data_IF_147457852100
#
_entry.id   IF_147457852100
#
_cell.length_a   1.000
_cell.length_b   1.000
_cell.length_c   1.000
_cell.angle_alpha   90.00
_cell.angle_beta   90.00
_cell.angle_gamma   90.00
#
_symmetry.space_group_name_H-M   'P 1'
#
loop_
_entity.id
_entity.type
_entity.pdbx_description
1 polymer ?
#
# COMPACT_ATOMS: atom_id res chain seq x y z
N UNK A 1 -27.68 -26.33 1.75
CA UNK A 1 -26.58 -26.42 2.42
C UNK A 1 -26.33 -27.45 2.44
N UNK A 2 -25.54 -28.62 2.42
CA UNK A 2 -25.13 -30.29 2.58
C UNK A 2 -25.06 -29.81 4.68
N UNK A 3 -25.57 -31.03 5.03
CA UNK A 3 -25.19 -31.35 6.84
C UNK A 3 -23.85 -32.22 6.51
N UNK A 4 -22.85 -31.58 7.44
CA UNK A 4 -21.63 -31.97 7.41
C UNK A 4 -21.36 -32.00 9.01
N UNK A 5 -20.78 -33.30 9.18
CA UNK A 5 -20.17 -33.60 10.91
C UNK A 5 -19.12 -32.59 11.02
N UNK A 6 -19.20 -31.94 12.45
CA UNK A 6 -18.75 -30.62 12.75
C UNK A 6 -17.03 -31.63 12.99
N UNK A 7 -16.65 -32.82 12.98
CA UNK A 7 -15.88 -33.28 13.81
C UNK A 7 -14.95 -33.83 12.65
N UNK A 8 -15.38 -34.76 11.65
CA UNK A 8 -14.68 -35.28 10.39
C UNK A 8 -14.65 -34.06 9.19
N UNK A 9 -15.69 -33.42 9.13
CA UNK A 9 -16.04 -32.65 8.37
C UNK A 9 -16.70 -33.32 6.71
N UNK A 10 -17.41 -34.45 7.04
CA UNK A 10 -17.41 -35.59 6.16
C UNK A 10 -19.35 -35.70 6.02
N UNK A 11 -20.10 -36.05 5.32
CA UNK A 11 -21.50 -35.89 5.19
C UNK A 11 -21.79 -36.92 6.26
N UNK A 12 -22.71 -36.98 7.11
CA UNK A 12 -22.64 -38.00 7.86
C UNK A 12 -23.87 -39.23 7.54
N UNK A 13 -23.62 -40.26 7.77
CA UNK A 13 -25.03 -41.64 7.60
C UNK A 13 -25.94 -41.43 8.76
N UNK A 14 -25.36 -41.34 9.33
CA UNK A 14 -26.04 -41.22 10.93
C UNK A 14 -26.58 -40.04 11.83
N UNK A 15 -26.60 -38.79 11.37
CA UNK A 15 -26.59 -37.52 11.83
C UNK A 15 -27.33 -37.24 13.24
N UNK A 16 -26.79 -36.78 13.85
CA UNK A 16 -27.12 -36.77 15.54
C UNK A 16 -27.02 -35.44 15.97
N UNK A 17 -27.65 -34.66 16.78
CA UNK A 17 -27.29 -33.17 17.20
C UNK A 17 -27.19 -32.99 18.65
N UNK A 18 -26.14 -32.46 19.06
CA UNK A 18 -26.25 -32.13 20.45
C UNK A 18 -26.94 -30.85 20.64
N UNK A 19 -27.90 -30.84 22.01
CA UNK A 19 -28.30 -29.97 22.09
C UNK A 19 -27.76 -28.14 22.99
N UNK A 20 -26.58 -28.77 23.29
CA UNK A 20 -25.73 -28.09 24.09
C UNK A 20 -24.83 -27.63 22.96
N UNK A 21 -24.49 -27.92 21.72
CA UNK A 21 -23.53 -26.92 20.52
C UNK A 21 -24.64 -26.87 19.59
N UNK A 22 -25.96 -27.17 19.28
CA UNK A 22 -26.94 -27.15 18.17
C UNK A 22 -25.95 -27.53 16.95
N UNK A 23 -24.63 -28.21 16.92
CA UNK A 23 -23.79 -28.85 16.06
C UNK A 23 -24.48 -30.02 15.59
N UNK A 24 -23.48 -30.50 14.38
CA UNK A 24 -24.60 -31.79 13.72
C UNK A 24 -23.36 -32.84 13.79
N UNK A 25 -23.48 -33.69 13.91
CA UNK A 25 -22.25 -35.03 14.41
C UNK A 25 -22.83 -36.38 13.30
N UNK A 26 -21.71 -36.82 13.29
CA UNK A 26 -21.79 -38.17 13.06
C UNK A 26 -21.90 -39.06 14.51
N UNK A 27 -23.23 -40.04 14.37
CA UNK A 27 -23.44 -40.67 16.07
C UNK A 27 -22.22 -41.37 16.56
N UNK A 28 -21.43 -42.23 15.51
CA UNK A 28 -20.54 -42.71 16.13
C UNK A 28 -18.91 -42.17 16.24
N UNK A 29 -19.15 -40.93 16.30
CA UNK A 29 -17.69 -40.23 15.92
C UNK A 29 -18.17 -39.14 17.16
N UNK A 30 -19.14 -39.01 17.27
CA UNK A 30 -19.68 -38.17 19.02
C UNK A 30 -19.77 -39.43 20.15
N UNK A 31 -20.00 -40.41 19.67
CA UNK A 31 -20.55 -41.13 21.16
C UNK A 31 -18.60 -41.70 21.68
N UNK A 32 -18.03 -41.73 20.74
CA UNK A 32 -16.70 -42.07 21.05
C UNK A 32 -15.93 -40.97 21.85
N UNK A 33 -16.47 -39.91 21.41
CA UNK A 33 -15.57 -38.45 22.16
C UNK A 33 -16.76 -38.42 23.68
N UNK A 34 -17.52 -39.00 23.56
CA UNK A 34 -18.55 -38.48 24.75
C UNK A 34 -17.78 -39.77 25.95
N UNK A 35 -18.04 -40.60 25.21
CA UNK A 35 -17.10 -41.91 25.79
C UNK A 35 -15.83 -41.15 26.57
N UNK A 36 -14.85 -41.24 25.41
CA UNK A 36 -13.22 -40.65 26.00
C UNK A 36 -12.80 -39.10 27.32
N UNK A 37 -14.31 -38.31 26.84
CA UNK A 37 -13.92 -36.56 27.57
C UNK A 37 -14.87 -36.93 28.28
N UNK A 38 -16.31 -37.20 28.00
CA UNK A 38 -17.36 -37.14 28.85
C UNK A 38 -18.33 -35.33 28.99
N UNK A 39 -17.86 -34.54 27.95
CA UNK A 39 -17.93 -33.34 27.33
C UNK A 39 -18.26 -33.05 25.61
N UNK A 40 -18.78 -31.78 25.62
CA UNK A 40 -19.39 -31.87 23.53
C UNK A 40 -17.41 -30.99 23.27
N UNK A 41 -17.42 -31.71 22.12
CA UNK A 41 -16.02 -31.47 21.37
C UNK A 41 -15.95 -29.74 21.06
N UNK A 42 -17.07 -29.28 20.73
CA UNK A 42 -16.83 -27.81 20.47
C UNK A 42 -17.03 -26.78 21.73
N UNK A 43 -17.27 -26.90 22.69
CA UNK A 43 -17.56 -25.80 24.06
C UNK A 43 -17.26 -26.31 24.87
N UNK A 44 -16.81 -27.84 25.11
CA UNK A 44 -16.22 -28.18 26.67
C UNK A 44 -17.36 -28.46 27.80
N UNK A 45 -18.76 -28.15 27.56
CA UNK A 45 -19.81 -28.83 28.26
C UNK A 45 -20.19 -30.03 28.61
N UNK A 46 -20.63 -30.57 29.71
CA UNK A 46 -20.85 -31.63 29.85
C UNK A 46 -22.23 -32.49 28.90
N UNK A 47 -21.82 -33.17 28.41
CA UNK A 47 -23.19 -34.00 27.58
C UNK A 47 -22.57 -35.71 27.69
N UNK A 48 -24.22 -36.27 27.66
CA UNK A 48 -24.20 -37.58 27.88
C UNK A 48 -24.97 -37.76 26.69
N UNK A 49 -24.92 -39.66 26.40
CA UNK A 49 -25.09 -40.31 25.02
C UNK A 49 -26.17 -40.09 25.04
N UNK A 50 -27.69 -40.01 26.07
CA UNK A 50 -29.05 -40.21 25.79
C UNK A 50 -29.66 -38.39 25.72
N UNK A 51 -28.66 -37.81 25.84
CA UNK A 51 -29.12 -36.20 25.31
C UNK A 51 -29.06 -35.96 23.96
N UNK A 52 -27.97 -36.87 23.10
CA UNK A 52 -28.14 -37.03 21.66
C UNK A 52 -29.30 -36.86 21.01
N UNK A 53 -30.19 -36.38 19.45
CA UNK A 53 -31.02 -35.73 19.04
C UNK A 53 -30.40 -36.28 17.76
N UNK A 54 -31.20 -37.29 17.43
CA UNK A 54 -31.16 -38.11 16.44
C UNK A 54 -31.52 -37.28 15.14
N UNK A 55 -31.31 -36.91 13.90
CA UNK A 55 -31.68 -36.37 12.63
C UNK A 55 -32.21 -37.45 11.73
N UNK A 56 -33.15 -37.77 11.34
CA UNK A 56 -34.46 -38.37 10.39
C UNK A 56 -33.59 -37.61 8.98
N UNK A 57 -33.04 -38.19 8.52
CA UNK A 57 -32.48 -37.81 6.64
C UNK A 57 -32.17 -39.06 5.58
N UNK A 58 -32.89 -38.69 4.23
CA UNK A 58 -32.82 -39.75 3.46
C UNK A 58 -31.12 -40.06 3.45
N UNK A 59 -31.09 -41.74 3.43
CA UNK A 59 -29.77 -41.69 3.51
C UNK A 59 -28.55 -40.99 2.20
N UNK A 60 -27.61 -40.72 2.15
CA UNK A 60 -26.76 -39.93 0.82
C UNK A 60 -26.65 -41.30 -0.16
N UNK A 61 -26.67 -41.52 -1.30
CA UNK A 61 -26.47 -42.74 -1.89
C UNK A 61 -25.39 -42.25 -3.00
N UNK A 62 -24.15 -42.98 -2.69
CA UNK A 62 -22.63 -42.79 -2.89
C UNK A 62 -22.68 -44.08 -4.03
N UNK A 63 -22.60 -43.54 -5.38
CA UNK A 63 -22.46 -44.68 -6.29
C UNK A 63 -21.10 -45.27 -6.23
N UNK A 64 -20.85 -46.28 -6.38
CA UNK A 64 -19.89 -47.14 -6.87
C UNK A 64 -19.52 -46.81 -8.21
N UNK A 65 -18.05 -46.71 -7.90
CA UNK A 65 -17.48 -46.57 -9.61
C UNK A 65 -17.19 -48.25 -10.24
N UNK A 66 -17.47 -48.44 -11.33
CA UNK A 66 -17.41 -49.30 -12.41
C UNK A 66 -16.48 -50.43 -12.17
N UNK A 67 -15.64 -49.53 -11.57
CA UNK A 67 -14.08 -50.59 -12.03
C UNK A 67 -13.68 -50.78 -10.54
N UNK A 68 -14.60 -51.12 -9.13
CA UNK A 68 -14.39 -51.13 -7.88
C UNK A 68 -15.06 -52.62 -7.44
N UNK A 69 -15.12 -53.46 -8.95
CA UNK A 69 -16.46 -54.88 -8.83
C UNK A 69 -15.37 -56.22 -8.11
N UNK A 70 -14.00 -56.06 -8.70
CA UNK A 70 -12.29 -57.08 -8.74
C UNK A 70 -11.99 -56.76 -6.95
N UNK A 71 -11.38 -57.86 -6.36
CA UNK A 71 -10.93 -58.06 -5.63
C UNK A 71 -9.48 -57.43 -5.54
N UNK A 72 -8.91 -57.28 -6.75
CA UNK A 72 -7.76 -56.46 -6.51
C UNK A 72 -7.82 -54.68 -6.78
N UNK A 73 -9.26 -54.36 -7.49
CA UNK A 73 -9.05 -53.04 -7.15
C UNK A 73 -9.90 -52.52 -6.06
N UNK A 74 -10.43 -53.61 -5.08
CA UNK A 74 -10.71 -53.19 -3.53
C UNK A 74 -9.76 -52.93 -3.05
N UNK A 75 -8.82 -53.58 -2.91
CA UNK A 75 -7.20 -53.97 -2.20
C UNK A 75 -6.42 -52.23 -2.58
N UNK A 76 -6.18 -52.23 -4.14
CA UNK A 76 -6.04 -50.75 -4.67
C UNK A 76 -6.91 -49.45 -4.03
N UNK A 77 -8.47 -49.69 -4.27
CA UNK A 77 -8.78 -48.30 -3.61
C UNK A 77 -8.94 -48.39 -1.22
N UNK A 78 -8.76 -49.36 -1.22
CA UNK A 78 -8.19 -49.61 0.20
C UNK A 78 -6.32 -48.82 0.64
N UNK A 79 -5.95 -49.20 -0.33
CA UNK A 79 -4.45 -48.45 -0.29
C UNK A 79 -4.20 -47.25 -0.70
N UNK A 80 -5.15 -46.67 -1.42
CA UNK A 80 -5.41 -44.82 -1.87
C UNK A 80 -5.48 -44.44 -0.83
N UNK A 81 -6.68 -45.07 -0.24
CA UNK A 81 -7.43 -44.27 0.43
C UNK A 81 -6.49 -44.31 1.93
N UNK A 82 -5.86 -44.87 2.34
CA UNK A 82 -4.69 -45.15 3.64
C UNK A 82 -3.61 -44.13 3.14
N UNK A 83 -3.10 -44.48 2.13
CA UNK A 83 -1.73 -43.65 1.39
C UNK A 83 -2.23 -42.08 1.95
N UNK A 84 -3.32 -41.55 0.98
CA UNK A 84 -3.92 -40.44 1.23
C UNK A 84 -3.82 -39.74 2.82
N UNK A 85 -4.78 -40.56 3.66
CA UNK A 85 -4.89 -40.26 4.96
C UNK A 85 -3.64 -40.38 5.56
N UNK A 86 -2.20 -41.25 5.19
CA UNK A 86 -1.04 -41.00 5.93
C UNK A 86 -0.03 -39.90 5.83
N UNK A 87 -0.42 -39.65 3.95
CA UNK A 87 -0.11 -38.25 3.75
C UNK A 87 -0.45 -37.01 4.17
N UNK A 88 -1.96 -36.93 4.29
CA UNK A 88 -2.54 -35.80 4.65
C UNK A 88 -2.11 -35.79 6.56
N UNK A 89 -2.39 -36.54 7.19
CA UNK A 89 -1.74 -36.34 8.40
C UNK A 89 -0.46 -35.90 9.17
N UNK A 90 0.54 -36.87 7.67
CA UNK A 90 2.00 -36.01 8.35
C UNK A 90 2.07 -34.94 7.66
N UNK A 91 1.80 -34.34 6.80
CA UNK A 91 1.66 -32.96 6.36
C UNK A 91 1.02 -32.07 7.47
N UNK A 92 -0.10 -32.35 7.85
CA UNK A 92 -1.12 -31.85 9.09
C UNK A 92 0.20 -31.47 10.29
N UNK A 93 0.85 -32.87 10.75
CA UNK A 93 1.73 -32.48 11.56
C UNK A 93 2.62 -31.41 12.00
N UNK A 94 3.19 -31.55 10.44
CA UNK A 94 4.33 -31.00 9.90
C UNK A 94 4.12 -29.38 10.32
N UNK A 95 2.79 -28.75 9.33
CA UNK A 95 2.70 -27.66 9.36
C UNK A 95 1.88 -27.31 10.83
N UNK A 96 1.61 -28.08 12.02
CA UNK A 96 1.57 -27.66 13.51
C UNK A 96 2.69 -27.32 14.23
N UNK A 97 3.74 -28.14 13.95
CA UNK A 97 4.85 -27.76 14.12
C UNK A 97 5.64 -26.60 13.99
N UNK A 98 4.99 -26.44 12.28
CA UNK A 98 6.05 -25.16 12.05
C UNK A 98 5.00 -24.02 12.50
N UNK A 99 4.01 -23.83 12.93
CA UNK A 99 2.64 -23.03 13.12
C UNK A 99 3.33 -22.84 15.07
N UNK A 100 3.18 -23.74 15.24
CA UNK A 100 4.24 -24.15 16.72
C UNK A 100 5.39 -23.12 17.22
N UNK A 101 6.76 -23.66 16.27
CA UNK A 101 7.58 -22.70 16.52
C UNK A 101 7.66 -21.16 15.49
N UNK A 102 7.03 -20.72 14.66
CA UNK A 102 6.64 -19.32 14.32
C UNK A 102 5.86 -18.72 15.36
N UNK A 103 5.17 -19.41 16.22
CA UNK A 103 4.45 -18.69 17.14
C UNK A 103 5.24 -18.16 18.63
N UNK A 104 6.16 -19.14 18.65
CA UNK A 104 7.12 -19.34 19.74
C UNK A 104 7.96 -17.73 19.33
N UNK A 105 8.37 -18.30 18.23
CA UNK A 105 9.35 -16.81 17.80
C UNK A 105 8.28 -15.40 17.64
N UNK A 106 6.99 -15.31 17.47
CA UNK A 106 6.36 -14.21 17.31
C UNK A 106 5.81 -13.75 18.79
N UNK A 107 5.94 -14.65 19.80
CA UNK A 107 6.06 -14.45 21.01
C UNK A 107 7.73 -14.03 21.88
N UNK A 108 8.27 -14.17 21.11
CA UNK A 108 10.01 -14.05 21.55
C UNK A 108 10.03 -12.23 21.14
N UNK A 109 9.54 -12.06 19.89
CA UNK A 109 9.58 -10.52 19.30
C UNK A 109 8.95 -9.63 20.35
N UNK A 110 7.61 -9.94 20.22
CA UNK A 110 6.45 -9.60 21.29
C UNK A 110 7.06 -9.17 22.60
N UNK A 111 7.85 -10.21 23.31
CA UNK A 111 8.16 -9.84 24.26
C UNK A 111 9.37 -8.41 24.16
N UNK A 112 10.42 -8.81 23.16
CA UNK A 112 11.62 -8.08 22.71
C UNK A 112 10.41 -6.41 22.77
N UNK A 113 10.22 -6.34 22.18
CA UNK A 113 9.34 -5.18 21.97
C UNK A 113 8.77 -4.38 23.40
N UNK A 114 8.13 -4.85 23.45
CA UNK A 114 7.15 -4.21 24.75
C UNK A 114 8.62 -3.90 26.06
N UNK A 115 9.77 -4.50 25.59
CA UNK A 115 11.23 -4.18 26.64
C UNK A 115 11.80 -3.27 26.05
N UNK A 116 11.24 -2.77 24.82
CA UNK A 116 11.99 -1.49 24.20
C UNK A 116 10.59 -0.52 24.17
N UNK A 117 9.63 -0.70 24.71
CA UNK A 117 9.06 0.43 25.04
C UNK A 117 8.68 0.60 26.28
N UNK A 118 8.81 -0.55 27.56
CA UNK A 118 9.49 0.38 28.80
C UNK A 118 10.59 1.33 28.76
N UNK A 119 11.56 0.89 28.37
CA UNK A 119 12.73 1.85 27.97
C UNK A 119 12.68 3.27 27.42
N UNK A 120 11.81 3.28 26.37
CA UNK A 120 11.75 4.06 25.88
C UNK A 120 10.58 5.57 26.41
N UNK A 121 9.67 4.72 27.04
CA UNK A 121 8.88 5.13 28.16
C UNK A 121 9.72 5.99 29.47
N UNK A 122 10.86 5.11 29.62
CA UNK A 122 11.48 5.87 30.94
C UNK A 122 12.30 6.88 30.04
N UNK A 123 12.92 6.36 29.06
CA UNK A 123 13.54 8.05 28.35
C UNK A 123 12.76 9.05 27.93
N UNK A 124 11.45 8.80 27.46
CA UNK A 124 10.43 10.09 27.49
C UNK A 124 10.35 11.06 28.66
N UNK A 125 10.22 9.78 29.93
CA UNK A 125 9.70 10.59 31.24
C UNK A 125 10.73 11.54 31.40
N UNK A 126 12.13 11.11 31.64
CA UNK A 126 13.37 11.41 32.27
C UNK A 126 13.61 12.80 31.18
N UNK A 127 13.60 12.88 29.62
CA UNK A 127 13.30 13.81 28.84
C UNK A 127 12.08 14.79 29.36
N UNK A 128 11.19 14.60 29.61
CA UNK A 128 9.78 15.43 30.13
C UNK A 128 10.29 16.29 31.60
N UNK A 129 11.05 15.26 32.68
CA UNK A 129 11.13 15.86 33.67
C UNK A 129 12.47 17.29 33.33
N UNK A 130 13.57 16.47 32.73
CA UNK A 130 14.82 17.45 32.46
C UNK A 130 14.15 19.13 32.18
N UNK A 131 12.84 19.16 31.15
CA UNK A 131 12.42 20.11 30.43
C UNK A 131 11.41 20.82 31.48
N UNK A 132 10.94 20.24 32.26
CA UNK A 132 10.49 20.98 33.01
C UNK A 132 11.15 21.53 34.38
N UNK A 133 12.08 21.36 34.95
CA UNK A 133 13.58 21.51 35.96
C UNK A 133 14.24 23.11 35.01
N UNK A 134 14.24 22.57 33.56
CA UNK A 134 14.90 24.01 32.67
C UNK A 134 14.07 25.23 33.21
N UNK A 135 14.09 26.34 34.37
CA UNK A 135 13.37 27.48 34.55
C UNK A 135 13.23 28.08 32.96
N UNK A 136 12.38 28.99 33.07
CA UNK A 136 12.72 29.65 31.99
C UNK A 136 13.52 31.01 32.39
N UNK A 137 13.91 31.21 32.03
CA UNK A 137 14.79 32.39 31.86
C UNK A 137 14.21 33.08 31.71
N UNK A 138 13.81 34.42 32.62
CA UNK A 138 12.79 35.51 32.44
C UNK A 138 13.62 36.80 31.71
N UNK A 139 12.91 37.02 30.96
CA UNK A 139 13.68 38.42 29.97
C UNK A 139 13.44 38.23 28.32
N UNK A 140 12.59 37.93 28.07
CA UNK A 140 12.17 38.37 26.70
C UNK A 140 10.79 38.59 26.32
N UNK A 141 10.29 40.06 26.87
CA UNK A 141 8.78 40.39 26.60
C UNK A 141 8.14 39.35 25.43
N UNK A 142 7.45 38.65 25.74
CA UNK A 142 6.39 38.38 24.17
C UNK A 142 5.17 39.44 24.30
N UNK A 143 5.69 40.11 23.51
CA UNK A 143 5.04 40.92 22.47
C UNK A 143 4.07 39.87 21.92
N UNK A 144 2.65 40.25 21.85
CA UNK A 144 1.97 39.18 21.20
C UNK A 144 2.78 39.37 19.75
N UNK A 145 3.50 38.40 19.48
CA UNK A 145 3.50 37.90 17.82
C UNK A 145 2.47 37.15 17.43
N UNK A 146 1.65 38.19 16.74
CA UNK A 146 0.90 37.94 15.27
C UNK A 146 1.79 36.74 14.55
N UNK A 147 1.22 35.46 14.62
CA UNK A 147 1.96 34.98 14.00
C UNK A 147 2.44 34.91 12.67
N UNK A 148 4.34 34.60 13.15
CA UNK A 148 4.78 35.68 12.11
C UNK A 148 5.27 34.15 11.44
N UNK A 149 4.68 34.13 10.21
CA UNK A 149 4.99 32.73 8.86
C UNK A 149 6.07 32.47 9.77
N UNK A 150 6.99 31.31 9.59
CA UNK A 150 8.02 30.49 9.68
C UNK A 150 8.86 30.96 8.43
N UNK A 151 10.04 31.66 8.75
CA UNK A 151 10.66 32.46 8.11
C UNK A 151 11.73 31.44 7.23
N UNK A 152 10.82 30.90 6.23
CA UNK A 152 11.15 29.34 5.22
C UNK A 152 12.37 30.35 4.55
N UNK A 153 13.58 29.74 4.50
CA UNK A 153 14.52 30.33 3.69
C UNK A 153 14.33 29.24 2.64
N UNK A 154 14.19 29.78 1.40
CA UNK A 154 14.44 28.82 0.14
C UNK A 154 16.10 28.79 0.22
N UNK A 155 16.72 27.53 0.41
CA UNK A 155 17.91 27.67 0.66
C UNK A 155 18.73 27.75 -0.55
N UNK A 156 18.44 26.77 -1.54
CA UNK A 156 19.09 26.59 -2.98
C UNK A 156 17.95 26.64 -4.18
N UNK A 157 17.88 27.53 -5.14
CA UNK A 157 17.44 26.19 -6.55
C UNK A 157 18.47 26.43 -7.51
N UNK A 158 18.02 24.55 -8.33
CA UNK A 158 19.21 24.87 -9.54
C UNK A 158 18.39 24.64 -10.38
N UNK A 159 19.02 25.61 -11.78
CA UNK A 159 18.29 25.36 -12.97
C UNK A 159 18.95 24.92 -14.13
N UNK A 160 18.36 24.10 -14.72
CA UNK A 160 19.40 23.23 -16.14
C UNK A 160 19.72 21.79 -15.40
N UNK A 161 19.09 20.90 -14.65
CA UNK A 161 19.60 20.04 -14.98
C UNK A 161 18.72 18.59 -16.08
N UNK A 162 17.82 19.91 -16.73
CA UNK A 162 17.31 18.85 -18.15
C UNK A 162 17.43 19.93 -19.29
N UNK A 163 17.37 19.43 -20.14
CA UNK A 163 17.42 20.44 -21.82
C UNK A 163 17.25 21.72 -21.64
N UNK A 164 17.84 22.88 -22.22
CA UNK A 164 17.57 24.04 -22.34
C UNK A 164 16.52 23.93 -22.85
N UNK A 165 16.42 23.60 -24.07
CA UNK A 165 15.24 23.97 -25.23
C UNK A 165 14.06 23.02 -25.39
N UNK A 166 13.90 22.22 -23.74
CA UNK A 166 12.20 21.41 -23.73
C UNK A 166 12.12 22.11 -22.37
N UNK A 167 11.01 22.87 -22.11
CA UNK A 167 10.58 23.19 -21.00
C UNK A 167 10.20 22.29 -20.19
N UNK A 168 11.00 22.07 -18.71
CA UNK A 168 9.76 21.49 -17.47
C UNK A 168 10.42 20.11 -17.19
N UNK A 169 10.66 20.11 -15.54
CA UNK A 169 10.66 19.24 -14.86
C UNK A 169 9.61 18.50 -14.93
N UNK A 170 8.60 17.41 -15.02
CA UNK A 170 7.82 16.79 -14.95
C UNK A 170 7.09 16.04 -13.54
N UNK A 171 8.42 15.33 -12.97
CA UNK A 171 8.37 14.40 -11.90
C UNK A 171 9.55 14.05 -11.13
N UNK A 172 9.16 14.09 -9.87
CA UNK A 172 10.12 14.40 -8.46
C UNK A 172 10.25 12.61 -7.72
N UNK A 173 11.19 12.38 -7.19
CA UNK A 173 11.09 11.77 -5.80
C UNK A 173 12.58 11.92 -5.28
N UNK A 174 12.26 11.54 -4.15
CA UNK A 174 13.98 11.35 -3.19
C UNK A 174 14.30 10.09 -3.06
N UNK A 175 15.28 10.28 -2.71
CA UNK A 175 15.81 8.73 -2.08
C UNK A 175 15.30 8.38 -0.76
N UNK A 176 14.32 7.57 -0.20
CA UNK A 176 14.10 7.50 1.09
C UNK A 176 15.45 7.40 2.17
N UNK A 177 16.46 6.52 1.87
CA UNK A 177 17.61 5.98 3.04
C UNK A 177 18.55 7.12 3.09
N UNK A 178 19.04 8.19 1.78
CA UNK A 178 19.14 9.73 1.82
C UNK A 178 19.01 10.80 0.84
N UNK A 179 17.86 11.62 1.87
CA UNK A 179 17.18 13.01 1.42
C UNK A 179 17.93 13.57 -0.08
N UNK A 180 19.18 13.56 0.51
CA UNK A 180 20.32 14.74 -0.92
C UNK A 180 20.02 14.48 -2.29
N UNK A 181 19.66 12.61 -2.26
CA UNK A 181 19.85 12.28 -3.58
C UNK A 181 18.42 12.72 -4.22
N UNK A 182 18.00 13.40 -4.97
CA UNK A 182 17.16 13.93 -6.25
C UNK A 182 16.79 13.20 -7.26
N UNK A 183 15.88 12.64 -7.43
CA UNK A 183 15.28 11.93 -8.70
C UNK A 183 14.56 12.89 -9.58
N UNK A 184 14.50 12.83 -10.83
CA UNK A 184 14.06 13.94 -11.62
C UNK A 184 13.43 13.48 -12.87
N UNK A 185 12.29 13.35 -13.43
CA UNK A 185 12.29 13.09 -14.87
C UNK A 185 11.74 14.35 -15.41
N UNK A 186 11.85 14.45 -16.78
CA UNK A 186 12.07 15.78 -17.57
C UNK A 186 11.31 15.50 -18.72
N UNK A 187 10.56 16.66 -19.17
CA UNK A 187 10.25 16.92 -20.43
C UNK A 187 11.13 16.52 -21.53
N UNK A 188 12.19 16.50 -21.57
CA UNK A 188 13.67 16.02 -22.41
C UNK A 188 13.75 14.45 -22.64
N UNK A 189 12.54 14.14 -22.22
CA UNK A 189 13.01 12.29 -22.09
C UNK A 189 13.61 11.77 -21.19
N UNK A 190 15.11 12.49 -20.74
CA UNK A 190 16.08 11.99 -19.53
C UNK A 190 15.55 11.47 -17.85
N UNK A 191 15.63 10.83 -18.00
CA UNK A 191 16.18 11.07 -16.20
C UNK A 191 17.20 11.29 -15.39
N UNK A 192 17.36 12.09 -14.46
CA UNK A 192 18.55 12.81 -13.87
C UNK A 192 18.47 12.53 -12.29
N UNK A 193 19.50 11.68 -11.99
CA UNK A 193 20.26 11.93 -10.41
C UNK A 193 20.91 12.88 -10.06
N UNK A 194 20.41 13.40 -8.88
CA UNK A 194 20.91 14.80 -8.85
C UNK A 194 21.47 14.53 -7.09
N UNK A 195 22.62 15.20 -6.74
CA UNK A 195 23.05 14.94 -5.24
C UNK A 195 23.20 16.49 -4.76
N UNK A 196 22.20 16.95 -4.07
CA UNK A 196 21.98 17.84 -2.92
C UNK A 196 23.22 18.23 -2.43
N UNK A 197 24.41 17.48 -1.72
CA UNK A 197 25.39 17.50 -0.63
C UNK A 197 26.27 18.10 -1.71
N UNK A 198 27.13 17.56 -2.77
CA UNK A 198 27.93 17.60 -4.11
C UNK A 198 27.51 18.41 -4.89
N UNK A 199 26.44 19.05 -4.82
CA UNK A 199 25.77 19.94 -6.29
C UNK A 199 26.13 19.30 -7.30
N UNK A 200 26.11 18.08 -7.72
CA UNK A 200 26.35 17.36 -8.97
C UNK A 200 25.54 16.41 -9.71
N UNK A 201 25.13 16.67 -10.75
CA UNK A 201 24.27 15.31 -11.33
C UNK A 201 25.48 13.74 -11.86
N UNK A 202 24.87 12.78 -10.76
CA UNK A 202 25.61 11.17 -10.65
C UNK A 202 24.89 10.73 -11.86
N UNK A 203 23.83 11.37 -12.17
CA UNK A 203 23.61 10.17 -13.73
C UNK A 203 22.76 10.98 -14.35
N UNK A 204 22.81 10.64 -15.71
CA UNK A 204 21.65 11.34 -16.63
C UNK A 204 21.52 9.90 -17.83
N UNK A 205 20.19 9.30 -17.72
CA UNK A 205 19.90 8.09 -18.07
C UNK A 205 18.80 8.53 -18.94
N UNK A 206 19.78 8.26 -20.17
CA UNK A 206 18.75 8.24 -21.52
C UNK A 206 18.00 7.06 -22.19
N UNK A 207 16.87 6.80 -22.62
CA UNK A 207 16.55 5.87 -23.00
C UNK A 207 14.97 5.98 -23.59
N UNK A 208 14.29 6.71 -22.72
CA UNK A 208 12.68 6.92 -23.43
C UNK A 208 12.77 7.75 -24.33
N UNK A 209 11.38 7.52 -25.30
CA UNK A 209 11.55 8.36 -26.50
C UNK A 209 10.49 9.07 -26.58
N UNK A 210 9.57 9.45 -25.07
CA UNK A 210 8.36 10.69 -24.49
C UNK A 210 8.97 11.15 -23.34
N UNK A 211 8.54 12.35 -23.05
CA UNK A 211 8.70 12.70 -21.74
C UNK A 211 8.47 11.79 -20.80
N UNK A 212 9.28 11.78 -19.65
CA UNK A 212 8.80 11.29 -18.46
C UNK A 212 7.72 11.54 -17.36
N UNK A 213 6.79 10.84 -17.25
CA UNK A 213 5.50 11.23 -16.74
C UNK A 213 5.84 11.02 -15.22
N UNK A 214 6.51 9.80 -15.03
CA UNK A 214 6.48 9.71 -12.91
C UNK A 214 7.72 9.13 -13.11
N UNK A 215 8.54 8.92 -12.02
CA UNK A 215 9.85 8.53 -10.81
C UNK A 215 9.96 7.96 -9.87
N UNK A 216 10.73 6.98 -9.53
CA UNK A 216 11.04 6.38 -8.40
C UNK A 216 11.91 6.22 -7.64
N UNK A 217 12.70 6.36 -6.57
CA UNK A 217 13.35 6.02 -6.00
C UNK A 217 13.47 4.23 -5.20
N UNK A 218 14.21 3.46 -5.35
CA UNK A 218 14.03 2.31 -5.08
C UNK A 218 14.84 2.76 -3.18
N UNK A 219 13.83 2.34 -2.35
CA UNK A 219 14.71 2.87 -0.72
C UNK A 219 15.92 1.99 -0.25
N UNK A 220 16.41 1.03 -0.64
CA UNK A 220 17.25 0.31 -0.56
C UNK A 220 18.01 -0.26 -1.64
N UNK A 221 18.09 -0.17 -2.62
CA UNK A 221 18.72 -0.52 -3.73
C UNK A 221 19.30 0.86 -4.52
N UNK A 222 20.23 0.47 -4.95
CA UNK A 222 20.55 2.15 -6.22
C UNK A 222 20.25 1.78 -7.61
N UNK A 223 18.79 1.45 -7.26
CA UNK A 223 18.30 1.21 -8.74
C UNK A 223 16.51 1.93 -9.02
N UNK A 224 16.45 2.95 -9.95
CA UNK A 224 15.54 3.71 -9.95
C UNK A 224 14.55 3.59 -11.21
N UNK A 225 12.89 3.95 -10.71
CA UNK A 225 12.03 3.44 -12.00
C UNK A 225 11.62 4.58 -12.63
N UNK A 226 11.27 4.64 -13.54
CA UNK A 226 10.64 5.45 -14.66
C UNK A 226 9.43 5.28 -15.42
N UNK A 227 8.57 5.89 -15.77
CA UNK A 227 7.42 5.83 -16.74
C UNK A 227 7.31 6.75 -17.42
N UNK A 228 6.72 6.39 -18.74
CA UNK A 228 6.35 7.42 -19.83
C UNK A 228 5.42 7.08 -20.49
N UNK A 229 4.92 8.28 -21.61
CA UNK A 229 4.52 7.55 -22.70
C UNK A 229 4.25 7.03 -23.62
N UNK A 230 5.48 7.04 -23.98
CA UNK A 230 6.06 5.95 -24.68
C UNK A 230 5.32 4.18 -24.14
N UNK A 231 4.72 4.01 -23.45
CA UNK A 231 4.13 3.01 -22.92
C UNK A 231 5.18 2.23 -22.51
N UNK A 232 6.20 2.55 -22.00
CA UNK A 232 7.66 1.73 -21.13
C UNK A 232 7.72 2.22 -19.53
N UNK A 233 7.91 1.54 -18.85
CA UNK A 233 8.90 1.15 -17.59
C UNK A 233 9.73 0.75 -17.79
N UNK A 234 10.85 1.68 -17.49
CA UNK A 234 12.41 1.32 -17.23
C UNK A 234 12.81 1.50 -15.90
N UNK A 235 13.82 0.59 -15.72
CA UNK A 235 14.53 0.11 -14.40
C UNK A 235 15.99 0.28 -14.68
N UNK A 236 16.25 1.16 -14.03
CA UNK A 236 17.59 1.87 -14.10
C UNK A 236 18.57 1.68 -13.14
N UNK A 237 19.96 1.49 -13.23
CA UNK A 237 20.85 1.28 -12.25
C UNK A 237 21.46 2.44 -12.20
N UNK A 238 21.80 3.12 -11.10
CA UNK A 238 22.22 4.53 -10.81
C UNK A 238 23.74 4.15 -10.80
N UNK A 239 24.20 3.06 -10.04
CA UNK A 239 26.09 3.18 -10.47
C UNK A 239 25.78 3.13 -11.88
N UNK A 240 25.36 1.95 -12.50
CA UNK A 240 26.27 1.98 -13.98
C UNK A 240 25.62 3.00 -15.16
N UNK A 241 24.95 3.69 -14.79
CA UNK A 241 23.99 4.85 -15.62
C UNK A 241 23.22 4.01 -16.59
N UNK A 242 22.87 2.67 -17.05
CA UNK A 242 22.49 2.02 -17.69
C UNK A 242 20.99 1.86 -17.28
N UNK A 243 20.32 1.39 -18.38
CA UNK A 243 18.80 0.70 -18.46
C UNK A 243 19.18 -0.67 -17.99
N UNK A 244 18.83 -1.41 -17.10
CA UNK A 244 18.93 -2.44 -16.65
C UNK A 244 17.25 -3.74 -17.01
N UNK A 245 15.96 -3.31 -17.13
CA UNK A 245 15.07 -3.69 -17.84
C UNK A 245 14.53 -2.86 -18.33
N UNK A 246 13.24 -3.32 -18.95
CA UNK A 246 12.44 -2.73 -19.79
C UNK A 246 10.72 -3.58 -19.82
N UNK A 247 10.15 -3.07 -18.80
CA UNK A 247 8.91 -3.22 -18.74
C UNK A 247 7.59 -2.96 -19.62
N UNK A 248 7.43 -3.94 -20.77
CA UNK A 248 6.40 -3.22 -21.53
C UNK A 248 4.83 -3.83 -20.94
N UNK A 249 4.07 -3.12 -19.76
CA UNK A 249 2.41 -3.90 -19.31
C UNK A 249 1.50 -2.83 -20.15
N UNK A 250 1.86 -1.96 -20.78
CA UNK A 250 0.86 -1.65 -21.30
C UNK A 250 1.05 -0.87 -23.10
N UNK A 251 -0.07 -0.81 -23.32
CA UNK A 251 0.11 -0.75 -24.86
C UNK A 251 -0.41 0.94 -25.19
N UNK A 252 -0.57 1.94 -24.30
CA UNK A 252 -0.86 3.38 -24.15
C UNK A 252 0.00 3.69 -22.68
N UNK A 253 -0.13 5.37 -22.99
CA UNK A 253 0.68 6.34 -21.89
C UNK A 253 0.45 6.11 -20.46
N UNK A 254 2.07 5.66 -19.90
CA UNK A 254 1.86 5.26 -18.74
C UNK A 254 1.58 6.39 -17.66
N UNK A 255 0.68 6.75 -17.29
CA UNK A 255 0.38 7.48 -16.42
C UNK A 255 0.45 7.47 -14.61
N UNK A 256 0.57 6.54 -13.72
CA UNK A 256 1.21 6.12 -12.41
C UNK A 256 1.65 4.96 -12.60
N UNK A 257 3.24 5.62 -11.40
CA UNK A 257 3.80 4.34 -11.47
C UNK A 257 4.00 4.69 -9.53
N UNK A 258 3.67 3.81 -8.93
CA UNK A 258 4.17 3.44 -7.61
C UNK A 258 5.06 2.33 -7.11
N UNK A 259 5.47 1.95 -6.37
CA UNK A 259 6.64 0.88 -5.72
C UNK A 259 5.75 -0.04 -4.57
N UNK A 260 5.64 -1.17 -4.33
CA UNK A 260 5.16 -1.81 -3.47
C UNK A 260 5.65 -1.91 -1.83
N UNK A 261 5.37 -1.73 -1.04
CA UNK A 261 5.97 -1.67 0.66
C UNK A 261 7.08 -2.64 0.76
N UNK A 262 7.09 -3.63 -0.05
CA UNK A 262 8.48 -4.86 0.01
C UNK A 262 9.11 -4.35 -0.94
N UNK A 263 9.54 -3.54 -1.82
CA UNK A 263 10.41 -3.06 -2.48
C UNK A 263 10.43 -4.10 -3.89
N UNK A 264 10.14 -5.05 -3.93
CA UNK A 264 10.16 -6.40 -4.93
C UNK A 264 9.42 -5.95 -6.18
N UNK A 265 8.09 -5.13 -6.25
CA UNK A 265 7.36 -5.25 -7.50
C UNK A 265 6.56 -3.94 -7.24
N UNK A 266 6.49 -3.78 -8.76
CA UNK A 266 5.77 -2.17 -9.25
C UNK A 266 4.43 -2.18 -9.71
N UNK A 267 3.46 -1.45 -9.30
CA UNK A 267 1.62 -1.09 -9.74
C UNK A 267 2.48 0.32 -10.84
N UNK A 268 1.77 -0.03 -12.22
CA UNK A 268 1.49 0.64 -12.86
C UNK A 268 0.10 0.82 -13.25
N UNK A 269 -0.19 2.16 -14.18
CA UNK A 269 -1.52 2.78 -14.43
C UNK A 269 -1.32 3.57 -15.55
N UNK A 270 -2.06 3.30 -16.49
CA UNK A 270 -1.93 3.41 -17.93
C UNK A 270 -3.89 4.00 -18.23
N UNK A 271 -3.59 5.04 -19.68
CA UNK A 271 -4.74 5.49 -20.28
C UNK A 271 -5.17 4.09 -20.97
N UNK A 272 -4.66 2.67 -21.00
CA UNK A 272 -5.11 1.66 -21.65
C UNK A 272 -6.32 1.27 -21.16
N UNK A 273 -6.62 1.65 -19.23
CA UNK A 273 -7.74 1.41 -18.64
C UNK A 273 -7.44 0.29 -17.58
N UNK A 274 -5.74 -0.02 -18.36
CA UNK A 274 -5.58 -1.56 -16.76
C UNK A 274 -4.64 -0.46 -16.01
N UNK A 275 -4.60 -1.39 -14.73
CA UNK A 275 -3.48 -1.18 -13.97
C UNK A 275 -2.83 -2.55 -14.28
N UNK A 276 -1.69 -2.52 -13.89
CA UNK A 276 -0.38 -3.96 -13.79
C UNK A 276 0.48 -3.69 -12.68
N UNK A 277 0.25 -5.13 -12.29
CA UNK A 277 1.81 -5.63 -11.09
C UNK A 277 2.60 -6.07 -11.72
N UNK A 278 4.01 -5.86 -11.63
CA UNK A 278 4.64 -6.36 -12.37
C UNK A 278 6.13 -6.45 -11.21
N UNK A 279 6.94 -7.59 -11.56
CA UNK A 279 8.37 -7.94 -10.88
C UNK A 279 9.35 -7.11 -11.15
N UNK A 280 9.67 -6.23 -10.65
CA UNK A 280 11.39 -5.37 -10.57
C UNK A 280 12.24 -6.39 -11.25
N UNK A 281 12.96 -7.55 -10.24
CA UNK A 281 14.23 -8.19 -10.69
C UNK A 281 13.35 -8.91 -11.97
N UNK A 282 12.61 -9.75 -12.47
CA UNK A 282 12.51 -10.30 -13.36
C UNK A 282 12.18 -9.82 -14.83
N UNK A 283 11.33 -7.88 -14.40
CA UNK A 283 10.85 -7.29 -15.31
C UNK A 283 9.69 -7.94 -15.97
N UNK A 284 9.35 -8.76 -15.43
CA UNK A 284 7.73 -10.21 -15.53
C UNK A 284 6.24 -8.98 -15.00
N UNK A 285 5.05 -8.86 -15.93
CA UNK A 285 4.23 -8.45 -15.96
C UNK A 285 3.47 -9.86 -15.28
N UNK A 286 3.31 -9.48 -14.22
CA UNK A 286 2.80 -10.75 -13.27
C UNK A 286 0.91 -10.64 -13.50
N UNK A 287 0.57 -9.58 -13.09
CA UNK A 287 -0.93 -9.20 -13.40
C UNK A 287 -1.70 -8.03 -14.05
N UNK A 288 -2.30 -8.08 -15.08
CA UNK A 288 -2.87 -6.80 -15.90
C UNK A 288 -4.18 -7.08 -15.73
N UNK A 289 -5.20 -5.74 -14.78
CA UNK A 289 -6.93 -5.70 -14.90
C UNK A 289 -7.53 -4.57 -15.08
N UNK A 290 -8.49 -4.29 -15.38
CA UNK A 290 -9.38 -3.53 -16.37
C UNK A 290 -10.63 -3.66 -14.93
N UNK A 291 -10.92 -2.63 -15.12
CA UNK A 291 -12.61 -2.68 -14.16
C UNK A 291 -13.87 -2.55 -15.72
N UNK A 292 -14.18 -4.40 -15.85
CA UNK A 292 -15.00 -4.38 -16.95
C UNK A 292 -16.36 -3.87 -17.07
N UNK A 293 -16.96 -3.14 -15.71
CA UNK A 293 -18.07 -2.18 -15.79
C UNK A 293 -17.93 -1.12 -15.88
N UNK A 294 -16.65 -0.57 -15.97
CA UNK A 294 -16.16 1.28 -15.90
C UNK A 294 -15.07 1.23 -16.58
N UNK A 295 -14.65 0.90 -18.09
CA UNK A 295 -13.39 1.01 -18.72
C UNK A 295 -13.19 2.86 -19.08
N UNK A 296 -12.17 2.90 -18.29
CA UNK A 296 -12.31 4.42 -18.24
C UNK A 296 -10.33 4.74 -18.02
N UNK A 297 -9.36 5.59 -18.73
CA UNK A 297 -8.02 5.88 -18.43
C UNK A 297 -8.07 5.92 -17.13
N UNK A 298 -7.08 5.34 -17.07
CA UNK A 298 -6.40 6.01 -15.05
C UNK A 298 -5.67 7.00 -15.55
N UNK A 299 -5.14 7.83 -14.59
CA UNK A 299 -4.57 9.05 -14.61
C UNK A 299 -3.26 8.87 -13.71
N UNK A 300 -3.66 8.30 -12.28
CA UNK A 300 -2.70 8.42 -11.04
C UNK A 300 -2.53 6.60 -10.56
N UNK A 301 -1.43 6.37 -9.67
CA UNK A 301 -2.13 4.98 -9.25
C UNK A 301 -0.98 5.21 -8.06
N UNK A 302 -1.19 4.62 -6.71
CA UNK A 302 -0.43 4.45 -5.40
C UNK A 302 -0.77 3.71 -4.30
N UNK A 303 0.12 2.77 -4.22
CA UNK A 303 -0.01 1.80 -3.12
C UNK A 303 -0.16 2.26 -2.15
N UNK A 304 -1.05 1.38 -1.48
CA UNK A 304 -1.56 2.16 -0.03
C UNK A 304 -0.25 1.42 1.02
N UNK A 305 0.17 2.28 2.03
CA UNK A 305 1.68 1.67 2.87
C UNK A 305 1.60 0.33 3.37
N UNK A 306 0.74 -0.11 3.37
CA UNK A 306 0.48 -2.21 3.78
C UNK A 306 0.82 -3.07 2.66
N UNK A 307 1.06 -2.16 1.23
CA UNK A 307 1.10 -2.97 0.41
C UNK A 307 -0.23 -3.83 -0.45
N UNK A 308 -1.30 -4.10 0.31
CA UNK A 308 -2.01 -5.30 0.07
C UNK A 308 -3.13 -4.38 -0.73
N UNK A 309 -3.53 -3.17 -0.38
CA UNK A 309 -4.65 -2.01 -1.66
C UNK A 309 -3.60 -1.15 -1.81
N UNK A 310 -4.69 -0.43 -3.38
CA UNK A 310 -4.15 0.35 -3.67
C UNK A 310 -5.02 1.23 -4.14
N UNK A 311 -4.66 2.87 -4.66
CA UNK A 311 -5.77 3.69 -5.31
C UNK A 311 -5.89 4.12 -6.62
N UNK A 312 -6.75 3.93 -7.63
CA UNK A 312 -6.42 4.59 -8.90
C UNK A 312 -7.14 5.71 -9.30
N UNK A 313 -6.65 6.87 -9.98
CA UNK A 313 -7.45 8.20 -10.29
C UNK A 313 -8.20 7.49 -12.00
N UNK A 314 -8.98 8.19 -12.24
CA UNK A 314 -9.67 7.72 -13.35
C UNK A 314 -10.00 9.23 -13.82
N UNK A 315 -9.98 9.21 -15.46
CA UNK A 315 -10.55 10.71 -16.29
C UNK A 315 -12.02 11.14 -15.90
N UNK A 316 -12.86 9.98 -15.40
CA UNK A 316 -14.47 10.03 -15.26
C UNK A 316 -14.39 10.62 -13.75
N UNK A 317 -13.41 11.30 -12.66
CA UNK A 317 -13.34 11.51 -11.85
C UNK A 317 -13.85 10.50 -10.87
N UNK A 318 -13.75 9.97 -10.81
CA UNK A 318 -13.31 8.88 -10.01
C UNK A 318 -12.17 8.34 -9.22
N UNK A 319 -12.34 7.89 -7.54
CA UNK A 319 -11.06 7.34 -6.97
C UNK A 319 -11.53 5.87 -7.12
N UNK A 320 -10.61 4.29 -7.39
CA UNK A 320 -11.20 3.22 -7.16
C UNK A 320 -10.03 2.71 -6.12
N UNK A 321 -10.26 1.81 -5.18
CA UNK A 321 -9.44 1.63 -4.23
C UNK A 321 -9.93 -0.06 -5.12
N UNK A 322 -8.77 -0.75 -4.81
CA UNK A 322 -8.54 -2.30 -5.49
C UNK A 322 -7.69 -2.76 -4.37
N UNK A 323 -8.42 -4.31 -3.96
CA UNK A 323 -7.51 -5.40 -3.36
C UNK A 323 -6.60 -5.92 -4.10
N UNK A 324 -4.90 -6.03 -4.26
CA UNK A 324 -4.42 -6.46 -5.11
C UNK A 324 -4.58 -7.87 -4.93
N UNK A 325 -4.60 -8.51 -3.90
CA UNK A 325 -4.95 -10.32 -3.55
C UNK A 325 -5.86 -11.42 -4.68
N UNK A 326 -7.11 -10.28 -4.18
CA UNK A 326 -8.53 -10.53 -5.29
C UNK A 326 -8.78 -9.93 -6.26
N UNK A 327 -8.09 -8.86 -6.98
CA UNK A 327 -7.82 -8.30 -8.27
C UNK A 327 -8.75 -7.48 -8.11
N UNK A 328 -9.87 -6.85 -7.04
CA UNK A 328 -11.29 -6.51 -7.75
C UNK A 328 -10.86 -5.20 -6.90
N UNK A 329 -11.91 -4.21 -7.47
CA UNK A 329 -12.44 -3.05 -6.94
C UNK A 329 -13.20 -2.89 -5.49
N UNK A 330 -13.12 -2.75 -4.78
CA UNK A 330 -13.33 -2.93 -3.08
C UNK A 330 -14.08 -1.74 -2.81
N UNK A 331 -13.93 -0.12 -3.39
CA UNK A 331 -14.43 0.65 -3.10
C UNK A 331 -14.24 1.94 -4.11
N UNK A 332 -15.43 2.61 -4.06
CA UNK A 332 -15.22 3.33 -5.20
C UNK A 332 -15.67 4.71 -4.45
N UNK A 333 -14.75 6.27 -4.86
CA UNK A 333 -15.13 7.51 -3.98
C UNK A 333 -15.38 8.62 -4.72
N UNK A 334 -17.08 8.89 -5.39
CA UNK A 334 -17.68 9.94 -5.92
C UNK A 334 -17.56 11.07 -5.36
N UNK A 335 -17.17 12.31 -6.26
CA UNK A 335 -17.47 13.67 -5.52
C UNK A 335 -16.36 14.49 -6.44
N UNK A 336 -15.13 13.91 -6.92
CA UNK A 336 -14.92 15.50 -7.67
C UNK A 336 -15.47 15.39 -8.96
N UNK A 337 -15.11 16.28 -9.84
CA UNK A 337 -15.96 17.23 -10.81
C UNK A 337 -14.44 16.89 -12.01
N UNK A 338 -14.44 16.30 -13.02
CA UNK A 338 -13.44 16.02 -13.95
C UNK A 338 -12.08 15.35 -13.37
N UNK A 339 -10.92 15.26 -14.31
CA UNK A 339 -10.22 13.73 -14.05
C UNK A 339 -9.12 14.10 -12.57
N UNK A 340 -8.81 12.82 -12.01
CA UNK A 340 -8.13 12.71 -11.12
C UNK A 340 -6.84 13.28 -11.32
N UNK A 341 -5.94 13.89 -10.80
CA UNK A 341 -4.72 14.26 -11.34
C UNK A 341 -3.62 13.25 -10.27
N UNK A 342 -4.01 13.58 -8.78
CA UNK A 342 -2.84 12.88 -8.04
C UNK A 342 -3.81 12.03 -6.65
N UNK A 343 -3.35 11.23 -6.25
CA UNK A 343 -3.69 10.23 -5.04
C UNK A 343 -2.77 10.38 -4.06
N UNK A 344 -2.42 10.66 -2.89
CA UNK A 344 -1.48 10.35 -1.57
C UNK A 344 -2.50 9.62 -0.33
N UNK A 345 -1.67 8.28 0.03
CA UNK A 345 -1.38 7.57 1.09
C UNK A 345 -1.08 8.87 2.10
N UNK A 346 -1.86 8.98 3.13
CA UNK A 346 -1.23 8.67 4.13
C UNK A 346 -0.54 7.54 5.52
N UNK A 347 0.93 7.91 5.50
CA UNK A 347 1.35 6.53 6.30
C UNK A 347 1.14 6.27 7.85
N UNK A 348 0.11 6.83 8.04
CA UNK A 348 -0.97 6.24 9.26
C UNK A 348 -1.75 5.22 8.45
N UNK A 349 -2.01 5.30 7.41
CA UNK A 349 -2.71 3.97 6.93
C UNK A 349 -4.54 4.22 6.81
N UNK A 350 -5.21 5.83 7.22
CA UNK A 350 -6.20 5.49 7.61
C UNK A 350 -6.37 6.99 6.76
N UNK A 351 -5.94 7.74 5.98
CA UNK A 351 -6.56 8.89 5.42
C UNK A 351 -6.00 8.64 3.52
N UNK A 352 -7.03 9.10 2.65
CA UNK A 352 -6.44 9.53 1.29
C UNK A 352 -6.66 10.79 1.02
N UNK A 353 -5.93 11.35 0.37
CA UNK A 353 -5.93 12.91 0.36
C UNK A 353 -5.78 12.63 -1.48
N UNK A 354 -6.98 13.41 -2.39
CA UNK A 354 -6.88 12.98 -3.79
C UNK A 354 -6.85 14.32 -4.23
N UNK A 355 -6.86 15.04 -5.66
CA UNK A 355 -6.63 16.22 -5.93
C UNK A 355 -7.04 15.94 -7.84
N UNK A 356 -7.78 16.74 -7.97
CA UNK A 356 -8.70 16.83 -9.60
C UNK A 356 -8.38 18.03 -10.06
N UNK A 357 -8.78 18.19 -11.33
CA UNK A 357 -9.22 19.24 -11.84
C UNK A 357 -10.17 20.59 -11.47
N UNK A 358 -11.00 20.00 -10.77
CA UNK A 358 -11.95 21.21 -9.66
C UNK A 358 -11.33 21.74 -8.76
N UNK A 359 -9.91 21.88 -8.92
CA UNK A 359 -9.12 23.01 -7.92
C UNK A 359 -9.55 22.48 -6.69
N UNK A 360 -9.75 21.16 -6.60
CA UNK A 360 -10.23 20.48 -4.87
C UNK A 360 -9.19 19.79 -4.35
N UNK A 361 -9.09 19.42 -3.01
CA UNK A 361 -8.68 18.98 -2.86
C UNK A 361 -8.90 18.04 -1.75
N UNK A 362 -9.20 16.61 -1.82
CA UNK A 362 -10.68 16.07 -1.28
C UNK A 362 -9.78 14.91 -0.25
N UNK A 363 -10.35 14.51 1.19
CA UNK A 363 -9.49 13.83 2.14
C UNK A 363 -10.70 12.90 2.63
N UNK A 364 -10.30 11.24 2.48
CA UNK A 364 -11.21 10.60 2.65
C UNK A 364 -10.75 9.63 4.45
N UNK A 365 -11.43 9.37 4.45
CA UNK A 365 -11.35 8.32 5.94
C UNK A 365 -11.98 6.97 5.47
N UNK A 366 -10.91 5.75 4.99
CA UNK A 366 -10.59 4.46 4.58
C UNK A 366 -11.24 3.78 5.37
N UNK A 367 -11.39 4.20 6.52
CA UNK A 367 -12.61 2.86 6.99
C UNK A 367 -13.93 3.46 7.05
N UNK A 368 -14.07 4.42 6.76
CA UNK A 368 -15.46 5.06 6.52
C UNK A 368 -15.69 4.89 5.48
N UNK A 369 -15.20 5.07 4.62
CA UNK A 369 -15.35 5.19 3.45
C UNK A 369 -15.96 6.48 2.63
N UNK A 370 -15.77 7.78 2.99
CA UNK A 370 -16.48 8.97 3.55
C UNK A 370 -15.37 9.89 3.03
N UNK A 371 -15.78 10.97 2.36
CA UNK A 371 -15.08 12.29 2.43
C UNK A 371 -15.42 12.94 3.77
N UNK A 372 -14.55 12.92 4.66
CA UNK A 372 -14.70 13.96 5.90
C UNK A 372 -14.31 15.67 5.55
N UNK A 373 -13.72 15.90 4.90
CA UNK A 373 -12.83 17.00 4.41
C UNK A 373 -12.79 17.18 3.10
N UNK A 374 -12.74 18.20 2.21
CA UNK A 374 -12.68 19.11 1.30
C UNK A 374 -12.24 20.19 1.25
N UNK A 375 -11.16 20.40 0.91
CA UNK A 375 -10.28 21.93 0.47
C UNK A 375 -10.36 22.70 -0.66
N UNK A 376 -11.29 23.52 -0.66
CA UNK A 376 -11.25 24.13 -2.16
C UNK A 376 -10.39 25.30 -2.26
N UNK A 377 -9.39 25.50 -3.41
CA UNK A 377 -8.87 26.03 -3.50
C UNK A 377 -9.20 27.42 -4.21
N UNK A 378 -8.26 28.12 -4.54
CA UNK A 378 -8.61 29.06 -5.86
C UNK A 378 -9.17 28.96 -6.98
N UNK A 379 -10.34 29.83 -7.35
CA UNK A 379 -10.92 29.43 -8.77
C UNK A 379 -9.85 29.36 -9.80
N UNK A 380 -9.60 28.26 -10.76
CA UNK A 380 -8.30 27.84 -11.56
C UNK A 380 -7.35 26.75 -10.81
N UNK A 381 -7.20 26.69 -9.65
CA UNK A 381 -5.94 25.88 -9.45
C UNK A 381 -5.12 24.73 -9.82
N UNK A 382 -4.83 24.18 -10.22
CA UNK A 382 -4.46 23.11 -10.76
C UNK A 382 -3.23 22.05 -9.66
N UNK A 383 -4.34 21.00 -9.35
CA UNK A 383 -3.41 20.02 -8.64
C UNK A 383 -2.75 19.42 -9.04
N UNK A 384 -1.57 19.48 -9.36
CA UNK A 384 -0.53 18.49 -9.43
C UNK A 384 0.29 17.45 -9.01
N UNK A 385 0.35 17.55 -7.73
CA UNK A 385 0.66 16.78 -7.07
C UNK A 385 0.82 16.47 -5.92
N UNK A 386 0.79 15.53 -4.75
CA UNK A 386 0.30 15.95 -3.43
C UNK A 386 1.17 14.65 -2.73
N UNK A 387 1.45 15.02 -1.80
CA UNK A 387 2.28 14.33 -0.58
C UNK A 387 2.14 14.23 0.80
N UNK A 388 2.17 12.93 1.48
CA UNK A 388 1.85 13.31 2.99
C UNK A 388 3.61 13.25 3.73
N UNK A 389 3.91 13.88 4.72
CA UNK A 389 5.37 13.32 5.08
C UNK A 389 5.68 12.27 5.67
N UNK A 390 6.51 12.12 6.33
CA UNK A 390 6.77 10.64 6.76
C UNK A 390 5.98 9.91 7.76
N UNK A 391 5.38 11.22 8.69
CA UNK A 391 5.02 11.33 9.89
C UNK A 391 3.17 11.12 10.31
N UNK A 392 2.92 11.80 8.99
CA UNK A 392 2.23 11.99 8.53
C UNK A 392 0.74 13.07 9.22
N UNK A 393 1.97 14.34 9.53
CA UNK A 393 1.64 15.59 10.30
C UNK A 393 1.36 16.63 9.24
N UNK A 394 1.60 16.32 8.20
CA UNK A 394 1.93 17.54 6.94
C UNK A 394 1.24 17.04 5.78
N UNK A 395 0.69 17.70 4.92
CA UNK A 395 0.09 17.36 3.58
C UNK A 395 0.40 18.69 2.00
N UNK A 396 1.59 18.37 1.87
CA UNK A 396 2.05 19.16 -0.01
C UNK A 396 1.25 18.87 -0.30
N UNK A 397 0.85 20.35 -1.00
CA UNK A 397 -0.16 20.27 -2.45
C UNK A 397 0.53 21.02 -3.73
N UNK A 398 1.42 20.50 -4.56
CA UNK A 398 2.03 21.36 -5.57
C UNK A 398 0.97 21.03 -6.98
N UNK A 399 1.07 23.14 -7.05
CA UNK A 399 0.03 22.80 -8.26
C UNK A 399 0.46 23.98 -9.01
N UNK A 400 -0.15 25.04 -8.55
CA UNK A 400 0.09 26.82 -9.45
C UNK A 400 0.80 26.82 -8.61
N UNK A 401 1.19 27.11 -7.29
CA UNK A 401 1.78 27.45 -6.07
C UNK A 401 2.10 25.91 -5.57
N UNK A 402 2.70 26.03 -3.93
CA UNK A 402 3.49 24.83 -3.12
C UNK A 402 2.45 25.31 -1.70
N UNK A 403 1.31 24.54 -1.44
CA UNK A 403 0.77 25.09 0.01
C UNK A 403 0.85 23.49 1.11
N UNK A 404 1.51 23.91 1.60
CA UNK A 404 1.71 22.56 3.14
C UNK A 404 0.37 23.34 4.35
N UNK A 405 -0.12 21.81 4.46
CA UNK A 405 -1.47 22.34 5.24
C UNK A 405 -1.31 21.14 6.91
N UNK A 406 -1.63 21.54 7.65
CA UNK A 406 -1.12 20.45 8.90
C UNK A 406 -2.29 19.48 9.21
N UNK A 407 -2.58 18.27 9.33
CA UNK A 407 -3.08 17.02 9.06
C UNK A 407 -4.12 17.30 10.10
N UNK A 408 -3.67 17.70 11.08
CA UNK A 408 -4.56 17.87 12.77
C UNK A 408 -5.98 18.91 12.37
N UNK A 409 -5.51 20.13 11.73
CA UNK A 409 -6.70 20.87 11.84
C UNK A 409 -6.87 20.98 10.10
N UNK A 410 -6.00 20.65 9.00
CA UNK A 410 -6.21 20.79 7.76
C UNK A 410 -6.34 22.38 7.45
N UNK A 411 -5.48 23.29 8.48
CA UNK A 411 -5.23 24.53 8.36
C UNK A 411 -3.70 25.15 7.15
N UNK A 412 -3.93 25.70 6.42
CA UNK A 412 -2.85 26.25 5.75
C UNK A 412 -1.68 26.82 6.50
N UNK A 413 -0.45 26.44 6.76
CA UNK A 413 0.77 26.75 7.56
C UNK A 413 1.67 28.01 6.39
N UNK A 414 1.70 27.26 5.05
CA UNK A 414 2.60 27.72 4.17
C UNK A 414 2.27 27.98 2.94
N UNK A 415 2.78 28.90 2.14
CA UNK A 415 3.02 29.13 0.58
C UNK A 415 3.83 29.29 0.17
N UNK A 416 4.52 28.89 -0.71
CA UNK A 416 5.11 29.48 -1.47
C UNK A 416 4.82 29.75 -3.15
N UNK A 417 5.26 31.09 -3.43
CA UNK A 417 4.68 31.27 -4.64
C UNK A 417 6.18 31.27 -5.94
N UNK A 418 7.26 31.10 -5.40
CA UNK A 418 8.67 30.85 -5.91
C UNK A 418 8.95 30.15 -7.28
N UNK A 419 8.02 29.34 -7.89
CA UNK A 419 7.95 29.24 -9.07
C UNK A 419 7.42 29.96 -10.25
N UNK A 420 7.77 30.37 -10.98
CA UNK A 420 7.37 31.04 -12.51
C UNK A 420 6.39 30.30 -13.01
N UNK A 421 6.56 28.90 -12.82
CA UNK A 421 5.31 28.11 -13.17
C UNK A 421 4.87 27.21 -12.79
N UNK A 422 3.90 26.26 -13.19
CA UNK A 422 2.86 25.39 -12.48
C UNK A 422 4.22 24.10 -11.61
N UNK A 423 4.30 23.62 -10.46
CA UNK A 423 4.88 22.98 -9.80
C UNK A 423 4.43 21.37 -9.90
N UNK A 424 5.07 20.52 -10.65
CA UNK A 424 4.28 18.92 -11.27
C UNK A 424 4.79 18.26 -10.25
N UNK A 425 5.78 18.66 -8.89
CA UNK A 425 6.70 17.58 -8.64
C UNK A 425 6.69 18.17 -6.74
N UNK A 426 6.48 17.50 -5.75
CA UNK A 426 6.76 17.89 -4.43
C UNK A 426 6.89 16.68 -3.65
N UNK A 427 7.77 16.51 -2.81
CA UNK A 427 8.76 15.38 -1.85
C UNK A 427 9.39 15.94 -0.81
N UNK A 428 8.97 15.77 0.85
CA UNK A 428 9.11 15.94 1.66
C UNK A 428 10.61 15.50 2.23
N UNK A 429 11.44 15.72 2.21
CA UNK A 429 12.56 15.33 3.13
C UNK A 429 12.64 14.77 4.37
N UNK A 430 13.53 14.05 5.14
CA UNK A 430 13.30 13.55 5.93
C UNK A 430 12.73 14.21 7.35
N UNK A 431 11.55 13.71 8.14
CA UNK A 431 11.61 14.12 8.67
C UNK A 431 10.76 15.78 8.46
N UNK A 432 10.17 15.49 7.22
CA UNK A 432 9.69 17.04 6.86
C UNK A 432 10.77 18.47 7.62
N UNK A 433 12.06 18.26 7.24
CA UNK A 433 13.04 19.35 7.78
C UNK A 433 12.78 20.06 6.72
N UNK A 434 12.85 19.77 5.40
CA UNK A 434 12.77 20.29 4.44
C UNK A 434 11.38 19.89 2.90
N UNK A 435 11.86 21.17 2.43
CA UNK A 435 10.54 20.63 1.08
C UNK A 435 11.43 20.54 -0.34
N UNK A 436 10.80 19.61 -1.39
CA UNK A 436 11.76 19.71 -2.66
C UNK A 436 10.65 19.92 -3.58
N UNK A 437 11.08 20.39 -4.61
CA UNK A 437 9.69 20.64 -5.27
C UNK A 437 10.71 20.97 -6.77
N UNK A 438 10.02 20.75 -8.22
CA UNK A 438 9.95 20.83 -9.02
C UNK A 438 9.09 21.15 -10.17
N UNK A 439 9.45 22.14 -11.48
CA UNK A 439 8.19 23.22 -11.96
C UNK A 439 8.52 23.23 -13.31
N UNK A 440 7.67 23.33 -14.00
CA UNK A 440 7.50 24.08 -15.19
C UNK A 440 8.59 24.77 -16.13
N UNK A 441 9.01 25.69 -14.95
CA UNK A 441 9.81 26.14 -15.23
C UNK A 441 11.60 26.13 -15.36
N UNK A 442 11.72 24.78 -15.31
CA UNK A 442 13.15 23.95 -15.11
C UNK A 442 13.86 24.00 -13.96
N UNK A 443 13.48 25.00 -13.07
CA UNK A 443 13.78 24.44 -11.96
C UNK A 443 13.44 23.55 -10.89
N UNK A 444 14.93 23.13 -9.54
CA UNK A 444 14.55 22.19 -8.24
C UNK A 444 14.80 23.37 -7.36
N UNK A 445 13.64 23.55 -6.92
CA UNK A 445 14.17 24.24 -5.38
C UNK A 445 13.92 23.10 -3.78
N UNK A 446 14.73 23.63 -2.80
CA UNK A 446 14.56 23.33 -1.94
C UNK A 446 13.78 24.62 -0.64
N UNK A 447 13.30 23.76 -0.05
CA UNK A 447 13.12 24.74 1.04
C UNK A 447 13.13 24.00 2.38
N UNK A 448 13.73 25.40 3.35
CA UNK A 448 14.00 24.37 4.87
C UNK A 448 12.75 25.10 5.77
N UNK A 449 12.31 24.33 5.96
CA UNK A 449 11.02 24.32 7.06
C UNK A 449 10.75 25.47 8.32
#
# INVERSE_FOLDING_TARGET
MSLVCAISNEVPEHPCVSPVSNQVFERRLIEKYIAENGADPMNGQPLSEEQLIDIKVSHPIRPKAPSSTSIPAILKALQDEWDAVMLHSFTLRQQLQTTRQELSHALYQHDAACRVIARLTKEVTAAREALATLKPQAGLVVTQAVASQPHVTVSDWLKGLHSASVPGILSLDLCPSDTNKVLTGGADKNVVVFDKKEEQIIATLKGHTKKVTSVIYHPSQSVVFSASPDSTIRVWSVTGGNCVQVVRAHEASVTGLSLHATGDYLLSSSEDQYWAFSDIQTGRVLTKVTDEAAGCALTCAQFHPDGLIFGTGTADSQIKIWDLKERTNVANFPGHIGPVTSIAFSENGYYLATGAQDSSVKLWDLRKLKNFKTITLDNNYEVKSLVFDQSGTYLAVGGTDIRVYICKQWSEVLNFTEHTGVVTGVAFGEHAQFLTSTGMDRSLKFYSL
#
